data_IF_838216711689
#
_entry.id   IF_838216711689
#
_cell.length_a   1.000
_cell.length_b   1.000
_cell.length_c   1.000
_cell.angle_alpha   90.00
_cell.angle_beta   90.00
_cell.angle_gamma   90.00
#
_symmetry.space_group_name_H-M   'P 1'
#
loop_
_entity.id
_entity.type
_entity.pdbx_description
1 polymer ?
#
# COMPACT_ATOMS: atom_id res chain seq x y z
N UNK A 1 33.27 -11.84 -37.90
CA UNK A 1 32.57 -10.85 -38.51
C UNK A 1 30.92 -11.44 -38.24
N UNK A 2 30.55 -12.18 -38.89
CA UNK A 2 29.21 -13.27 -39.26
C UNK A 2 28.72 -13.98 -37.84
N UNK A 3 29.46 -14.47 -36.97
CA UNK A 3 29.19 -14.99 -35.22
C UNK A 3 28.58 -14.07 -34.67
N UNK A 4 29.08 -12.44 -34.48
CA UNK A 4 28.32 -11.67 -33.58
C UNK A 4 27.45 -11.67 -33.62
N UNK A 5 26.73 -11.02 -34.96
CA UNK A 5 25.36 -10.85 -35.30
C UNK A 5 24.39 -11.40 -35.55
N UNK A 6 24.58 -12.85 -35.01
CA UNK A 6 23.71 -13.97 -34.96
C UNK A 6 23.46 -14.16 -32.75
N UNK A 7 24.20 -13.27 -32.31
CA UNK A 7 24.01 -13.12 -30.91
C UNK A 7 23.00 -12.01 -30.44
N UNK A 8 23.03 -11.51 -31.72
CA UNK A 8 22.51 -10.09 -31.35
C UNK A 8 21.18 -10.11 -31.87
N UNK A 9 20.54 -10.96 -32.52
CA UNK A 9 19.37 -11.31 -32.93
C UNK A 9 18.64 -12.76 -31.75
N UNK A 10 19.31 -13.13 -31.03
CA UNK A 10 18.09 -13.93 -29.89
C UNK A 10 18.17 -13.10 -29.06
N UNK A 11 18.77 -12.17 -28.78
CA UNK A 11 18.12 -10.91 -26.99
C UNK A 11 17.37 -10.38 -27.70
N UNK A 12 17.26 -9.99 -29.13
CA UNK A 12 16.36 -8.61 -29.58
C UNK A 12 14.85 -9.30 -29.31
N UNK A 13 14.82 -10.69 -29.76
CA UNK A 13 13.08 -11.35 -29.84
C UNK A 13 12.20 -11.19 -28.21
N UNK A 14 13.59 -11.34 -27.31
CA UNK A 14 13.15 -11.14 -25.60
C UNK A 14 12.39 -9.81 -25.24
N UNK A 15 13.61 -9.11 -25.49
CA UNK A 15 13.37 -7.54 -25.81
C UNK A 15 12.18 -7.29 -26.20
N UNK A 16 11.83 -7.21 -27.25
CA UNK A 16 10.44 -6.69 -28.16
C UNK A 16 9.31 -7.41 -27.78
N UNK A 17 9.24 -8.74 -27.28
CA UNK A 17 8.31 -9.38 -26.71
C UNK A 17 7.93 -9.09 -25.27
N UNK A 18 8.78 -8.62 -24.72
CA UNK A 18 8.41 -7.89 -23.10
C UNK A 18 7.57 -6.33 -23.92
N UNK A 19 8.23 -5.57 -24.69
CA UNK A 19 7.60 -4.36 -25.18
C UNK A 19 6.69 -4.52 -25.67
N UNK A 20 6.07 -5.73 -26.60
CA UNK A 20 4.75 -5.94 -27.39
C UNK A 20 3.95 -6.01 -26.15
N UNK A 21 4.46 -7.25 -24.83
CA UNK A 21 2.90 -7.20 -23.55
C UNK A 21 2.89 -6.07 -22.94
N UNK A 22 4.03 -5.19 -22.58
CA UNK A 22 3.65 -4.10 -21.88
C UNK A 22 2.94 -3.10 -22.68
N UNK A 23 3.09 -2.45 -23.67
CA UNK A 23 2.56 -1.92 -25.31
C UNK A 23 1.20 -2.58 -25.09
N UNK A 24 1.07 -3.50 -25.00
CA UNK A 24 -0.67 -4.39 -25.25
C UNK A 24 -1.56 -4.10 -23.79
N UNK A 25 -0.89 -4.26 -22.48
CA UNK A 25 -1.17 -3.63 -21.49
C UNK A 25 -1.43 -2.32 -21.20
N UNK A 26 -0.72 -1.25 -21.88
CA UNK A 26 -0.88 0.04 -21.82
C UNK A 26 -1.86 -0.14 -22.86
N UNK A 27 -2.39 -0.69 -23.82
CA UNK A 27 -3.82 -0.10 -24.85
C UNK A 27 -4.64 -0.85 -24.46
N UNK A 28 -5.01 -1.56 -23.85
CA UNK A 28 -5.70 -2.57 -23.44
C UNK A 28 -6.25 -1.65 -22.02
N UNK A 29 -5.08 -1.18 -20.85
CA UNK A 29 -5.55 -0.48 -20.05
C UNK A 29 -6.16 1.31 -20.22
N UNK A 30 -5.29 1.51 -21.28
CA UNK A 30 -5.66 2.99 -21.88
C UNK A 30 -7.00 2.79 -22.70
N UNK A 31 -7.78 1.76 -23.75
CA UNK A 31 -8.74 1.62 -24.30
C UNK A 31 -9.67 1.27 -23.35
N UNK A 32 -9.55 1.02 -21.94
CA UNK A 32 -10.54 0.39 -20.88
C UNK A 32 -10.44 1.91 -20.40
N UNK A 33 -10.05 2.73 -20.14
CA UNK A 33 -10.04 3.55 -19.52
C UNK A 33 -10.39 4.67 -20.72
N UNK A 34 -10.70 4.97 -21.59
CA UNK A 34 -11.16 5.91 -22.55
C UNK A 34 -13.08 5.73 -22.90
N UNK A 35 -12.73 4.57 -22.64
CA UNK A 35 -14.07 3.50 -22.59
C UNK A 35 -15.25 4.33 -21.54
N UNK A 36 -14.50 3.82 -20.62
CA UNK A 36 -15.20 3.83 -19.31
C UNK A 36 -15.09 5.90 -19.20
N UNK A 37 -14.53 6.96 -19.20
CA UNK A 37 -15.12 8.12 -19.67
C UNK A 37 -16.15 8.60 -20.36
N UNK A 38 -16.64 7.59 -21.52
CA UNK A 38 -17.18 8.24 -22.72
C UNK A 38 -18.79 8.03 -22.88
N UNK A 39 -19.51 6.76 -22.32
CA UNK A 39 -20.47 5.94 -22.34
C UNK A 39 -21.45 6.03 -21.16
N UNK A 40 -21.08 6.31 -19.95
CA UNK A 40 -22.36 6.39 -19.07
C UNK A 40 -22.22 7.34 -17.76
N UNK A 41 -21.57 8.59 -18.04
CA UNK A 41 -21.98 9.62 -17.45
C UNK A 41 -21.03 10.00 -15.76
N UNK A 42 -21.17 10.84 -15.44
CA UNK A 42 -20.11 10.42 -13.71
C UNK A 42 -20.98 9.97 -12.82
N UNK A 43 -20.61 9.19 -12.18
CA UNK A 43 -20.99 8.40 -10.81
C UNK A 43 -21.50 9.60 -9.85
N UNK A 44 -22.38 9.33 -9.17
CA UNK A 44 -23.54 9.95 -8.52
C UNK A 44 -23.60 9.49 -6.49
N UNK A 45 -23.38 9.86 -5.61
CA UNK A 45 -23.98 9.23 -4.40
C UNK A 45 -25.23 8.82 -4.79
N UNK A 46 -25.83 7.39 -4.46
CA UNK A 46 -26.87 7.43 -4.06
C UNK A 46 -27.30 6.80 -2.45
N UNK A 47 -26.41 6.42 -1.82
CA UNK A 47 -26.67 6.00 -0.23
C UNK A 47 -25.62 6.08 0.38
N UNK A 48 -25.88 6.10 1.92
CA UNK A 48 -24.54 5.93 2.43
C UNK A 48 -25.11 5.24 3.87
N UNK A 49 -24.34 4.82 4.72
CA UNK A 49 -24.35 3.62 5.82
C UNK A 49 -23.39 4.09 6.92
N UNK A 50 -23.65 4.08 7.74
CA UNK A 50 -22.83 4.38 9.24
C UNK A 50 -23.21 3.31 10.24
N UNK A 51 -21.61 2.91 10.63
CA UNK A 51 -21.21 2.41 11.78
C UNK A 51 -20.25 2.55 12.59
N UNK A 52 -20.98 2.10 14.23
CA UNK A 52 -20.06 2.77 15.02
C UNK A 52 -19.61 1.37 16.15
N UNK A 53 -18.35 1.67 16.41
CA UNK A 53 -18.04 0.46 17.74
C UNK A 53 -17.56 1.03 18.83
N UNK A 54 -18.51 0.99 19.76
CA UNK A 54 -18.25 1.85 20.84
C UNK A 54 -17.60 1.63 22.13
N UNK A 55 -17.09 0.33 22.20
CA UNK A 55 -16.23 -1.04 22.90
C UNK A 55 -14.91 -0.39 23.38
N UNK A 56 -14.99 0.47 24.91
CA UNK A 56 -13.95 0.84 25.52
C UNK A 56 -13.39 -0.31 26.58
N UNK A 57 -13.92 -0.78 26.96
CA UNK A 57 -13.37 -2.50 27.68
C UNK A 57 -12.66 -3.08 27.37
N UNK A 58 -12.60 -3.14 25.92
CA UNK A 58 -11.75 -4.01 25.15
C UNK A 58 -11.29 -3.80 24.43
N UNK A 59 -9.98 -2.76 24.04
CA UNK A 59 -9.47 -1.60 23.11
C UNK A 59 -8.85 -2.64 22.18
N UNK A 60 -8.66 -3.87 22.00
CA UNK A 60 -8.07 -4.55 21.14
C UNK A 60 -9.13 -4.64 19.34
N UNK A 61 -8.75 -4.20 18.39
CA UNK A 61 -9.41 -3.61 17.39
C UNK A 61 -9.10 -4.66 16.03
N UNK A 62 -9.39 -5.86 15.72
CA UNK A 62 -9.14 -6.29 14.28
C UNK A 62 -10.16 -5.73 13.17
N UNK A 63 -9.82 -5.15 12.11
CA UNK A 63 -10.54 -4.68 10.98
C UNK A 63 -10.26 -5.45 10.15
N UNK A 64 -11.15 -5.95 9.63
CA UNK A 64 -10.88 -7.16 8.08
C UNK A 64 -11.38 -6.09 7.26
N UNK A 65 -11.40 -5.92 5.98
CA UNK A 65 -12.03 -5.21 4.74
C UNK A 65 -11.78 -6.35 3.87
N UNK A 66 -12.36 -6.35 2.96
CA UNK A 66 -12.60 -6.65 1.76
C UNK A 66 -13.54 -6.41 0.73
N UNK A 67 -13.14 -5.26 -0.06
CA UNK A 67 -13.91 -4.52 -1.10
C UNK A 67 -13.16 -4.61 -2.84
N UNK A 68 -14.30 -4.83 -3.22
CA UNK A 68 -14.26 -5.61 -4.91
C UNK A 68 -13.78 -4.00 -6.07
N UNK A 69 -14.16 -3.21 -5.68
CA UNK A 69 -14.40 -1.67 -6.35
C UNK A 69 -14.14 -0.39 -5.45
N UNK A 70 -13.36 0.13 -5.15
CA UNK A 70 -13.80 1.26 -4.45
C UNK A 70 -12.78 2.04 -3.72
N UNK A 71 -12.81 3.11 -2.79
CA UNK A 71 -11.37 3.53 -1.52
C UNK A 71 -11.73 3.08 -0.85
N UNK A 72 -10.69 2.66 0.43
CA UNK A 72 -10.87 2.46 1.41
C UNK A 72 -10.06 3.50 2.34
N UNK A 73 -10.75 4.69 3.11
CA UNK A 73 -9.92 5.55 3.59
C UNK A 73 -9.59 4.93 5.19
N UNK A 74 -8.47 4.89 5.83
CA UNK A 74 -8.16 4.51 7.11
C UNK A 74 -7.85 5.62 8.15
N UNK A 75 -8.30 6.42 8.73
CA UNK A 75 -7.29 7.65 9.51
C UNK A 75 -7.59 7.46 11.00
N UNK A 76 -6.38 7.59 12.25
CA UNK A 76 -6.72 7.92 13.44
C UNK A 76 -7.49 9.34 13.45
N UNK A 77 -8.45 9.18 14.40
CA UNK A 77 -9.00 10.84 14.89
C UNK A 77 -9.15 10.53 17.01
N UNK A 78 -8.15 11.61 16.93
CA UNK A 78 -7.97 11.74 18.66
C UNK A 78 -9.49 12.50 19.49
N UNK A 79 -10.40 13.04 18.50
CA UNK A 79 -11.86 13.47 18.71
C UNK A 79 -12.48 12.16 19.05
N UNK A 80 -12.62 11.01 18.64
CA UNK A 80 -13.56 9.97 18.76
C UNK A 80 -13.65 9.48 19.75
N UNK A 81 -14.87 9.05 20.37
CA UNK A 81 -15.52 8.67 21.76
C UNK A 81 -15.93 7.23 21.37
N UNK A 82 -15.92 6.63 20.63
CA UNK A 82 -16.00 5.22 20.00
C UNK A 82 -14.44 4.62 19.54
N UNK A 83 -14.34 3.54 19.62
CA UNK A 83 -13.30 2.70 19.20
C UNK A 83 -12.77 2.71 17.93
N UNK A 84 -14.10 3.26 17.05
CA UNK A 84 -14.12 2.91 15.73
C UNK A 84 -15.51 3.68 15.04
N UNK A 85 -15.54 4.62 14.15
CA UNK A 85 -16.41 4.90 13.41
C UNK A 85 -16.68 4.72 11.68
N UNK A 86 -17.36 3.73 11.62
CA UNK A 86 -17.34 4.07 9.74
C UNK A 86 -18.48 4.36 9.15
N UNK A 87 -18.39 5.18 7.82
CA UNK A 87 -19.06 5.57 7.01
C UNK A 87 -18.85 4.68 5.94
N UNK A 88 -19.93 4.52 5.29
CA UNK A 88 -20.01 3.55 3.37
C UNK A 88 -21.27 4.73 2.79
N UNK A 89 -20.24 5.01 1.65
CA UNK A 89 -20.58 5.65 0.58
C UNK A 89 -20.85 4.96 -0.64
N UNK A 90 -22.22 4.67 -1.34
CA UNK A 90 -22.58 3.95 -2.63
C UNK A 90 -22.72 4.64 -3.91
N UNK A 91 -21.73 4.77 -4.58
CA UNK A 91 -21.77 5.55 -5.67
C UNK A 91 -22.32 4.79 -6.64
N UNK A 92 -22.99 5.46 -7.36
CA UNK A 92 -24.00 4.60 -8.75
C UNK A 92 -24.10 5.42 -9.89
N UNK A 93 -24.70 4.89 -11.13
CA UNK A 93 -24.90 5.91 -12.33
C UNK A 93 -26.05 6.37 -12.28
N UNK A 94 -26.59 6.92 -13.50
CA UNK A 94 -27.81 7.72 -13.81
C UNK A 94 -29.01 6.64 -13.54
N UNK A 95 -30.36 6.63 -12.64
CA UNK A 95 -31.08 5.43 -12.02
C UNK A 95 -30.85 4.69 -11.28
N UNK A 96 -29.73 4.57 -10.65
CA UNK A 96 -29.13 3.02 -9.97
C UNK A 96 -29.63 3.87 -8.41
N UNK A 97 -30.22 2.91 -7.45
CA UNK A 97 -30.69 2.90 -6.05
C UNK A 97 -29.82 2.33 -5.07
N UNK A 98 -29.64 2.40 -3.68
CA UNK A 98 -29.14 1.86 -2.61
C UNK A 98 -29.32 0.66 -2.56
N UNK A 99 -30.76 0.29 -3.17
CA UNK A 99 -30.85 -1.43 -2.85
C UNK A 99 -30.49 -2.27 -4.04
N UNK A 100 -30.08 -1.37 -5.61
CA UNK A 100 -28.69 -2.17 -6.48
C UNK A 100 -27.63 -2.92 -5.75
N UNK A 101 -27.11 -1.92 -4.77
CA UNK A 101 -25.81 -1.63 -4.03
C UNK A 101 -25.88 -3.01 -3.04
N UNK A 102 -26.85 -3.95 -2.90
CA UNK A 102 -26.83 -5.07 -1.79
C UNK A 102 -26.39 -6.31 -1.94
N UNK A 103 -24.95 -5.97 -1.64
CA UNK A 103 -23.63 -6.63 -1.27
C UNK A 103 -22.58 -6.70 -0.32
N UNK A 104 -23.27 -6.07 1.04
CA UNK A 104 -22.87 -5.52 2.28
C UNK A 104 -22.93 -6.15 3.18
N UNK A 105 -22.27 -7.27 3.73
CA UNK A 105 -22.15 -7.65 5.14
C UNK A 105 -21.03 -6.95 6.12
N UNK A 106 -21.44 -6.46 7.23
CA UNK A 106 -20.61 -6.05 8.49
C UNK A 106 -20.74 -6.96 9.00
N UNK A 107 -19.95 -7.41 10.17
CA UNK A 107 -20.13 -8.06 11.31
C UNK A 107 -19.02 -7.99 12.61
N UNK A 108 -19.85 -7.92 14.00
CA UNK A 108 -18.97 -7.79 15.04
C UNK A 108 -18.76 -8.93 16.17
N UNK A 109 -17.67 -9.74 16.21
CA UNK A 109 -17.83 -10.35 17.26
C UNK A 109 -16.56 -10.56 18.19
N UNK A 110 -16.35 -10.11 19.18
CA UNK A 110 -15.10 -9.91 20.55
C UNK A 110 -14.17 -8.72 20.09
N UNK A 111 -14.34 -7.91 19.29
CA UNK A 111 -13.44 -6.84 18.94
C UNK A 111 -12.98 -7.36 17.30
N UNK A 112 -13.29 -8.09 16.97
CA UNK A 112 -13.17 -8.13 15.77
C UNK A 112 -14.31 -7.59 14.79
N UNK A 113 -14.06 -6.67 13.75
CA UNK A 113 -15.14 -5.82 12.74
C UNK A 113 -14.56 -6.65 11.49
N UNK A 114 -15.47 -7.07 10.73
CA UNK A 114 -15.51 -7.69 9.49
C UNK A 114 -16.28 -6.76 8.18
N UNK A 115 -15.57 -6.06 7.66
CA UNK A 115 -16.42 -5.30 6.19
C UNK A 115 -16.00 -5.98 4.89
N UNK A 116 -17.13 -6.83 4.80
CA UNK A 116 -16.96 -7.74 3.38
C UNK A 116 -17.86 -7.57 2.16
N UNK A 117 -17.56 -7.13 0.49
CA UNK A 117 -18.74 -7.27 -0.24
C UNK A 117 -18.42 -8.34 -0.71
N UNK A 118 -19.95 -9.12 -1.01
CA UNK A 118 -20.23 -10.37 -1.51
C UNK A 118 -19.84 -10.15 -3.00
N UNK A 119 -19.09 -11.08 -2.99
CA UNK A 119 -18.41 -11.26 -4.73
C UNK A 119 -19.52 -12.08 -5.51
N UNK A 120 -20.61 -11.56 -5.39
CA UNK A 120 -21.89 -12.06 -6.43
C UNK A 120 -21.99 -10.99 -7.74
N UNK A 121 -20.80 -10.56 -8.61
CA UNK A 121 -20.46 -10.29 -9.60
C UNK A 121 -21.40 -11.27 -10.68
N UNK A 122 -22.98 -10.50 -10.38
CA UNK A 122 -23.56 -10.76 -12.02
C UNK A 122 -22.18 -10.41 -13.24
N UNK A 123 -21.97 -10.87 -14.25
CA UNK A 123 -20.63 -10.57 -15.33
C UNK A 123 -21.18 -9.57 -15.59
N UNK A 124 -20.60 -8.41 -15.32
CA UNK A 124 -19.84 -6.81 -15.61
C UNK A 124 -20.81 -6.83 -17.37
N UNK A 125 -21.82 -6.25 -17.20
CA UNK A 125 -23.04 -5.67 -18.28
C UNK A 125 -22.66 -4.31 -18.19
N UNK A 126 -21.40 -4.12 -19.31
CA UNK A 126 -21.52 -2.61 -19.17
C UNK A 126 -22.23 -1.53 -19.64
N UNK A 127 -23.80 -2.11 -19.81
CA UNK A 127 -25.02 -1.07 -20.08
C UNK A 127 -25.62 -1.12 -18.48
N UNK A 128 -25.80 -1.80 -17.73
CA UNK A 128 -26.48 -1.87 -16.54
C UNK A 128 -26.34 -0.67 -15.15
N UNK A 129 -27.58 -0.94 -14.55
CA UNK A 129 -27.22 0.32 -13.70
C UNK A 129 -26.38 -0.57 -12.18
N UNK A 130 -25.75 -1.23 -12.64
CA UNK A 130 -25.10 -2.71 -11.36
C UNK A 130 -23.56 -1.91 -11.49
N UNK A 131 -23.12 -1.12 -12.44
CA UNK A 131 -21.82 -0.20 -12.16
C UNK A 131 -22.12 0.36 -10.98
N UNK A 132 -21.03 -0.30 -9.61
CA UNK A 132 -20.86 0.95 -8.29
C UNK A 132 -19.95 0.98 -8.08
N UNK A 133 -19.41 2.38 -7.38
CA UNK A 133 -18.34 2.36 -7.06
C UNK A 133 -18.76 2.83 -5.59
N UNK A 134 -17.94 2.13 -4.58
CA UNK A 134 -18.14 2.45 -3.12
C UNK A 134 -16.47 2.89 -2.39
N UNK A 135 -17.19 4.08 -1.15
CA UNK A 135 -16.05 4.67 -0.18
C UNK A 135 -16.18 4.30 0.65
N UNK A 136 -14.90 3.38 1.79
CA UNK A 136 -15.09 3.26 2.71
C UNK A 136 -14.30 4.85 3.67
N UNK A 137 -14.68 5.10 4.47
CA UNK A 137 -14.27 5.91 5.31
C UNK A 137 -14.10 5.23 7.06
N UNK A 138 -13.20 5.26 7.50
CA UNK A 138 -12.75 4.78 8.73
C UNK A 138 -12.17 5.55 9.71
N UNK A 139 -12.78 5.93 10.88
CA UNK A 139 -12.21 6.95 11.76
C UNK A 139 -11.49 5.82 13.02
N UNK A 140 -10.40 5.52 13.55
CA UNK A 140 -9.74 4.89 14.67
C UNK A 140 -9.51 5.62 15.91
N UNK A 141 -10.19 5.06 16.78
CA UNK A 141 -9.46 6.35 18.21
C UNK A 141 -8.05 5.45 18.05
N UNK A 142 -7.04 6.75 18.72
CA UNK A 142 -5.70 6.05 18.80
C UNK A 142 -5.49 5.18 20.06
N UNK A 143 -6.41 4.93 21.44
CA UNK A 143 -6.72 4.40 22.17
C UNK A 143 -6.93 2.99 21.65
N UNK A 144 -6.96 2.32 20.42
CA UNK A 144 -7.55 1.32 20.24
C UNK A 144 -5.96 0.33 19.40
N UNK A 145 -6.24 -0.67 20.05
CA UNK A 145 -4.96 -2.10 19.86
C UNK A 145 -5.40 -2.34 18.16
N UNK A 146 -4.66 -1.44 17.40
CA UNK A 146 -5.37 -2.46 16.38
C UNK A 146 -4.57 -3.39 15.07
N UNK A 147 -5.49 -4.23 14.32
CA UNK A 147 -5.00 -5.20 13.60
C UNK A 147 -5.54 -5.04 12.14
N UNK A 148 -4.98 -4.96 11.19
CA UNK A 148 -5.17 -4.63 9.53
C UNK A 148 -5.21 -5.54 9.02
N UNK A 149 -6.07 -5.97 8.66
CA UNK A 149 -6.39 -6.95 7.16
C UNK A 149 -7.22 -6.48 5.95
N UNK A 150 -6.56 -5.48 5.00
CA UNK A 150 -7.50 -4.79 4.42
C UNK A 150 -6.91 -4.49 2.86
N UNK A 151 -8.01 -5.28 2.18
CA UNK A 151 -8.06 -5.35 0.64
C UNK A 151 -8.97 -4.95 0.22
N UNK A 152 -8.60 -4.17 -1.54
CA UNK A 152 -9.51 -4.02 -2.69
C UNK A 152 -8.94 -4.51 -3.96
N UNK A 153 -9.99 -5.60 -4.45
CA UNK A 153 -9.56 -5.57 -6.21
C UNK A 153 -9.41 -4.48 -7.20
N UNK A 154 -10.09 -3.24 -7.10
CA UNK A 154 -9.74 -2.51 -7.95
C UNK A 154 -10.39 -1.14 -7.24
N UNK A 155 -8.75 -0.41 -7.15
CA UNK A 155 -9.24 1.25 -6.89
C UNK A 155 -8.20 1.75 -5.51
N UNK A 156 -8.23 2.15 -3.96
CA UNK A 156 -7.36 2.62 -3.49
C UNK A 156 -7.59 2.86 -2.24
N UNK A 157 -6.23 2.05 -1.21
CA UNK A 157 -6.25 2.08 0.15
C UNK A 157 -5.53 3.35 0.24
N UNK A 158 -6.22 3.97 1.38
CA UNK A 158 -5.06 5.30 1.97
C UNK A 158 -5.22 5.36 3.49
N UNK A 159 -4.02 4.71 4.57
CA UNK A 159 -4.09 5.02 5.77
C UNK A 159 -3.19 6.15 6.26
N UNK A 160 -3.66 6.54 6.76
CA UNK A 160 -3.43 7.62 7.79
C UNK A 160 -3.13 7.65 9.20
N UNK A 161 -2.10 7.17 10.37
CA UNK A 161 -2.37 7.07 11.46
C UNK A 161 -1.26 8.04 12.21
N UNK A 162 -1.30 9.15 11.40
CA UNK A 162 -0.71 10.15 12.10
C UNK A 162 -2.22 10.90 13.52
N UNK A 163 -1.69 10.80 14.26
CA UNK A 163 -2.51 11.26 15.46
C UNK A 163 -1.38 12.34 16.85
N UNK A 164 -2.56 12.86 17.66
CA UNK A 164 -1.95 13.67 18.65
C UNK A 164 -1.68 12.71 19.94
N UNK A 165 -1.66 11.29 20.21
CA UNK A 165 -1.70 10.70 20.77
C UNK A 165 -0.80 9.09 20.33
N UNK A 166 -0.48 8.60 21.11
CA UNK A 166 0.24 7.13 20.67
C UNK A 166 -0.84 6.08 19.84
N UNK A 167 -0.56 5.95 18.67
CA UNK A 167 -1.29 4.99 18.33
C UNK A 167 -0.57 3.14 18.10
N UNK A 168 -1.18 2.65 18.54
CA UNK A 168 -0.79 0.81 18.30
C UNK A 168 -1.12 -0.18 18.09
N UNK A 169 -0.06 -0.49 16.67
CA UNK A 169 -0.64 -1.35 15.27
C UNK A 169 0.58 -2.67 15.28
N UNK A 170 -0.82 -3.74 16.02
CA UNK A 170 -0.13 -5.27 16.01
C UNK A 170 0.39 -6.02 14.82
N UNK A 171 -0.72 -5.56 13.76
CA UNK A 171 -0.79 -6.12 12.34
C UNK A 171 -0.96 -5.16 11.28
N UNK A 172 -0.36 -5.14 9.78
CA UNK A 172 -0.77 -4.39 9.02
C UNK A 172 -0.15 -5.55 7.74
N UNK A 173 -1.73 -5.74 7.23
CA UNK A 173 -1.45 -6.69 5.95
C UNK A 173 -2.49 -5.80 4.90
N UNK A 174 -2.01 -5.15 4.14
CA UNK A 174 -2.91 -4.60 2.88
C UNK A 174 -2.39 -4.94 1.30
N UNK A 175 -3.12 -5.24 0.67
CA UNK A 175 -3.27 -6.03 -0.53
C UNK A 175 -4.27 -4.78 -1.58
N UNK A 176 -4.15 -4.74 -2.62
CA UNK A 176 -4.74 -4.01 -3.86
C UNK A 176 -4.40 -4.87 -4.63
N UNK A 177 -5.49 -5.04 -5.87
CA UNK A 177 -4.84 -6.00 -6.94
C UNK A 177 -4.51 -4.92 -8.29
N UNK A 178 -5.21 -3.73 -8.15
CA UNK A 178 -5.48 -2.34 -9.40
C UNK A 178 -5.65 -1.43 -8.53
N UNK A 179 -4.59 -0.61 -8.59
CA UNK A 179 -4.63 0.67 -8.19
C UNK A 179 -3.36 1.22 -7.18
N UNK A 180 -3.97 1.77 -6.10
CA UNK A 180 -2.75 2.43 -5.20
C UNK A 180 -3.02 2.16 -3.68
N UNK A 181 -1.94 1.84 -2.86
CA UNK A 181 -1.91 2.15 -1.21
C UNK A 181 -1.08 3.40 -1.17
N UNK A 182 -1.42 4.10 -0.35
CA UNK A 182 -0.77 5.19 0.33
C UNK A 182 -0.52 5.09 2.05
N UNK A 183 0.02 4.83 2.55
CA UNK A 183 -0.10 4.64 4.11
C UNK A 183 1.08 5.80 4.83
N UNK A 184 0.86 6.72 5.73
CA UNK A 184 1.25 7.60 6.55
C UNK A 184 1.03 7.09 7.84
N UNK A 185 2.70 6.90 8.83
CA UNK A 185 2.38 6.36 9.86
C UNK A 185 3.14 7.59 10.78
N UNK A 186 2.99 8.49 10.31
CA UNK A 186 3.36 10.19 11.40
C UNK A 186 4.10 9.60 12.99
N UNK A 187 4.53 10.43 13.39
CA UNK A 187 5.36 10.45 14.88
C UNK A 187 5.06 9.93 15.92
N UNK A 188 3.52 9.40 15.91
CA UNK A 188 2.98 8.98 16.92
C UNK A 188 2.12 7.59 16.81
N UNK A 189 2.80 6.84 16.22
CA UNK A 189 2.63 5.34 15.62
C UNK A 189 3.74 4.70 16.37
N UNK A 190 3.49 3.24 17.15
CA UNK A 190 4.08 2.40 17.70
C UNK A 190 3.42 1.12 17.18
N UNK A 191 4.51 0.40 16.41
CA UNK A 191 4.35 -0.95 15.82
C UNK A 191 4.68 -2.04 16.65
N UNK A 192 3.78 -2.41 17.33
CA UNK A 192 3.81 -3.45 18.31
C UNK A 192 3.73 -4.79 17.35
N UNK A 193 4.83 -5.27 16.60
CA UNK A 193 4.41 -5.97 15.71
C UNK A 193 6.00 -6.40 14.74
N UNK A 194 6.34 -7.70 14.16
CA UNK A 194 7.46 -8.10 13.95
C UNK A 194 7.40 -8.18 12.26
N UNK A 195 5.85 -7.29 11.59
CA UNK A 195 6.14 -7.41 10.40
C UNK A 195 5.32 -6.56 9.82
N UNK A 196 4.91 -5.88 8.51
CA UNK A 196 4.15 -5.39 7.68
C UNK A 196 4.24 -5.74 6.20
N UNK A 197 3.15 -5.78 5.33
CA UNK A 197 3.36 -6.08 4.43
C UNK A 197 2.16 -5.33 3.40
N UNK A 198 2.73 -4.60 2.37
CA UNK A 198 1.92 -3.93 1.43
C UNK A 198 2.24 -4.57 0.62
N UNK A 199 0.95 -4.85 -0.58
CA UNK A 199 1.41 -5.31 -2.15
C UNK A 199 0.41 -5.14 -2.92
N UNK A 200 0.65 -4.47 -4.37
CA UNK A 200 -0.05 -4.32 -5.56
C UNK A 200 0.51 -5.21 -6.88
N UNK A 201 -0.55 -5.53 -7.18
CA UNK A 201 -0.47 -6.29 -8.62
C UNK A 201 0.04 -5.49 -9.38
N UNK A 202 -1.00 -4.28 -9.64
CA UNK A 202 -0.87 -3.00 -10.99
C UNK A 202 -0.97 -1.56 -10.14
N UNK A 203 -0.07 -0.66 -9.91
CA UNK A 203 -0.05 0.45 -9.31
C UNK A 203 1.04 0.88 -8.55
N UNK A 204 0.33 1.72 -7.66
CA UNK A 204 1.88 2.44 -6.73
C UNK A 204 1.44 2.18 -5.55
N UNK A 205 2.58 2.03 -4.86
CA UNK A 205 2.59 2.36 -2.79
C UNK A 205 3.42 3.28 -2.86
N UNK A 206 2.64 4.00 -1.76
CA UNK A 206 3.19 5.51 -1.38
C UNK A 206 3.71 5.08 0.20
N UNK A 207 4.35 5.12 0.59
CA UNK A 207 5.04 4.42 2.38
C UNK A 207 6.05 5.96 2.98
N UNK A 208 5.38 6.62 4.15
CA UNK A 208 5.77 7.96 4.56
C UNK A 208 6.10 6.87 6.45
N UNK A 209 7.19 6.61 6.45
CA UNK A 209 7.36 6.32 7.91
C UNK A 209 8.26 7.79 8.78
N UNK A 210 7.52 8.12 9.40
CA UNK A 210 8.49 9.34 9.98
C UNK A 210 8.09 9.27 11.75
N UNK A 211 9.42 9.54 12.44
CA UNK A 211 9.89 8.60 14.24
C UNK A 211 9.09 7.50 14.49
N UNK A 212 8.30 6.90 13.60
CA UNK A 212 7.63 5.47 13.67
C UNK A 212 8.77 4.58 14.87
N UNK A 213 8.08 3.92 16.12
CA UNK A 213 8.50 3.17 17.54
C UNK A 213 8.17 1.73 16.40
N UNK A 214 9.16 1.31 17.21
CA UNK A 214 9.09 -0.57 16.82
C UNK A 214 9.97 -1.24 18.54
N UNK A 215 8.77 -2.32 18.50
CA UNK A 215 8.97 -2.82 19.97
C UNK A 215 10.00 -4.04 19.63
N UNK A 216 10.64 -4.29 18.82
CA UNK A 216 11.72 -5.43 18.34
C UNK A 216 12.14 -4.83 17.21
N UNK A 217 12.58 -6.22 16.31
CA UNK A 217 13.49 -6.01 15.02
C UNK A 217 11.72 -6.50 14.07
N UNK A 218 11.48 -5.37 13.14
CA UNK A 218 10.92 -5.34 12.33
C UNK A 218 11.39 -6.26 10.53
N UNK A 219 10.32 -6.14 9.81
CA UNK A 219 10.24 -6.72 8.66
C UNK A 219 9.17 -6.20 7.68
N UNK A 220 9.43 -4.88 6.41
CA UNK A 220 8.88 -4.96 5.69
C UNK A 220 8.66 -5.52 4.64
N UNK A 221 7.45 -5.87 3.79
CA UNK A 221 7.44 -6.47 2.40
C UNK A 221 6.21 -5.14 1.84
N UNK A 222 7.16 -4.69 1.11
CA UNK A 222 6.61 -3.65 -0.23
C UNK A 222 6.58 -4.21 -1.55
N UNK A 223 5.60 -4.68 -1.97
CA UNK A 223 5.92 -5.47 -3.30
C UNK A 223 4.54 -5.01 -4.39
N UNK A 224 5.31 -4.58 -5.57
CA UNK A 224 4.46 -4.50 -7.22
C UNK A 224 4.96 -5.10 -7.81
N UNK A 225 3.85 -5.93 -8.65
CA UNK A 225 4.34 -6.52 -9.55
C UNK A 225 4.74 -5.55 -11.09
N UNK A 226 3.92 -4.53 -10.95
CA UNK A 226 3.85 -3.57 -12.16
C UNK A 226 3.52 -1.90 -11.32
N UNK A 227 4.50 -1.45 -11.29
CA UNK A 227 4.51 -0.11 -11.04
C UNK A 227 5.15 0.55 -10.71
N UNK A 228 4.79 1.67 -9.59
CA UNK A 228 5.96 2.18 -8.38
C UNK A 228 5.79 1.95 -7.20
N UNK A 229 7.20 2.74 -6.58
CA UNK A 229 6.84 2.38 -4.83
C UNK A 229 8.24 3.20 -4.65
N UNK A 230 7.42 4.58 -3.56
CA UNK A 230 7.43 5.32 -2.89
C UNK A 230 7.75 5.18 -1.71
N UNK A 231 8.95 5.00 -1.17
CA UNK A 231 9.44 5.00 0.55
C UNK A 231 10.31 5.92 1.02
N UNK A 232 9.36 6.63 1.59
CA UNK A 232 9.98 7.62 3.18
C UNK A 232 10.15 7.27 4.41
N UNK A 233 11.36 7.67 4.72
CA UNK A 233 11.46 6.98 5.94
C UNK A 233 13.08 8.44 6.83
N UNK A 234 12.02 8.79 8.04
CA UNK A 234 12.25 9.69 8.58
C UNK A 234 12.65 9.30 9.95
N UNK A 235 13.71 9.55 10.42
CA UNK A 235 14.15 9.16 11.97
C UNK A 235 15.04 9.72 12.46
N UNK A 236 14.83 11.48 13.02
CA UNK A 236 15.72 11.88 13.69
C UNK A 236 15.87 11.80 15.34
N UNK A 237 14.70 11.45 16.11
CA UNK A 237 15.11 11.13 17.44
C UNK A 237 15.71 9.51 17.88
N UNK A 238 16.38 9.57 19.06
CA UNK A 238 16.95 8.39 18.51
C UNK A 238 16.51 7.45 19.91
N UNK A 239 15.46 6.28 18.93
CA UNK A 239 14.45 5.33 20.01
C UNK A 239 15.43 5.37 20.98
N UNK A 240 14.49 4.35 22.42
CA UNK A 240 14.94 4.14 23.78
C UNK A 240 15.51 2.44 23.04
N UNK A 241 15.28 1.84 23.01
CA UNK A 241 15.24 0.30 22.61
C UNK A 241 16.09 0.26 21.15
N UNK A 242 16.68 -1.14 21.25
CA UNK A 242 17.77 -1.24 19.88
C UNK A 242 16.84 -2.38 19.42
N UNK A 243 16.72 -1.88 17.57
CA UNK A 243 16.07 -2.47 16.75
C UNK A 243 16.87 -2.58 15.38
N UNK A 244 16.23 -3.83 14.78
CA UNK A 244 16.87 -3.85 13.04
C UNK A 244 15.55 -3.64 12.13
N UNK A 245 15.56 -2.65 11.53
CA UNK A 245 14.30 -2.16 10.46
C UNK A 245 14.83 -2.64 9.08
N UNK A 246 14.20 -3.85 8.64
CA UNK A 246 14.37 -3.97 7.51
C UNK A 246 13.35 -4.36 6.89
N UNK A 247 13.32 -3.48 5.40
CA UNK A 247 12.82 -3.33 4.37
C UNK A 247 12.98 -3.86 3.05
N UNK A 248 12.34 -4.56 2.70
CA UNK A 248 12.48 -5.60 1.68
C UNK A 248 11.41 -4.89 0.71
N UNK A 249 11.77 -3.93 -0.59
CA UNK A 249 10.97 -3.66 -1.41
C UNK A 249 11.23 -3.51 -2.69
N UNK A 250 9.93 -4.73 -3.96
CA UNK A 250 10.62 -4.89 -4.89
C UNK A 250 9.39 -4.65 -6.08
N UNK A 251 9.94 -4.57 -6.80
CA UNK A 251 8.69 -4.40 -8.31
C UNK A 251 9.61 -5.72 -9.11
N UNK A 252 8.63 -6.28 -10.24
CA UNK A 252 8.78 -7.01 -11.50
C UNK A 252 9.30 -5.84 -12.42
N UNK A 253 8.51 -5.39 -13.02
CA UNK A 253 8.39 -3.78 -13.74
C UNK A 253 8.11 -2.64 -13.43
N UNK A 254 8.79 -1.47 -13.33
CA UNK A 254 8.53 -0.31 -12.45
C UNK A 254 9.78 0.15 -11.60
N UNK A 255 9.26 1.25 -11.11
CA UNK A 255 10.72 2.27 -10.47
C UNK A 255 10.43 1.83 -8.75
N UNK A 256 11.44 2.05 -7.96
CA UNK A 256 11.84 2.00 -6.87
C UNK A 256 12.35 3.71 -6.36
N UNK A 257 12.28 4.36 -5.50
CA UNK A 257 12.37 5.45 -5.44
C UNK A 257 12.43 5.48 -3.22
N UNK A 258 13.56 5.86 -2.93
CA UNK A 258 13.91 5.45 -1.45
C UNK A 258 14.50 7.05 -0.71
N UNK A 259 13.57 7.58 -0.22
CA UNK A 259 13.86 8.98 0.50
C UNK A 259 13.93 8.72 1.70
N UNK A 260 15.34 8.86 2.46
CA UNK A 260 15.58 8.33 3.96
C UNK A 260 16.34 9.67 4.64
N UNK A 261 16.20 9.92 5.54
CA UNK A 261 16.79 11.19 6.21
C UNK A 261 16.71 10.29 7.74
N UNK A 262 18.15 10.05 8.13
CA UNK A 262 18.38 9.42 8.73
C UNK A 262 20.08 9.66 9.60
N UNK A 263 20.18 10.28 11.09
CA UNK A 263 21.70 10.93 11.69
C UNK A 263 22.53 9.36 11.35
N UNK A 264 23.51 9.37 10.30
CA UNK A 264 24.88 8.18 9.90
C UNK A 264 25.22 7.85 11.39
N UNK A 265 25.49 9.08 12.59
CA UNK A 265 25.52 8.80 13.80
C UNK A 265 24.83 7.96 15.03
N UNK A 266 24.03 8.57 14.89
CA UNK A 266 23.25 7.32 15.63
C UNK A 266 22.80 5.85 15.07
N UNK A 267 22.32 6.07 13.36
CA UNK A 267 21.85 4.91 13.25
C UNK A 267 22.83 4.01 11.50
N UNK A 268 22.78 3.10 12.05
CA UNK A 268 23.50 2.15 11.46
C UNK A 268 22.50 1.79 9.92
N UNK A 269 22.97 2.46 8.61
CA UNK A 269 22.35 2.24 7.48
C UNK A 269 23.00 1.19 6.52
N UNK A 270 22.00 0.35 5.63
CA UNK A 270 22.76 -0.61 4.61
C UNK A 270 21.86 -0.68 3.31
N UNK A 271 22.14 -0.20 2.44
CA UNK A 271 20.94 -0.29 1.50
C UNK A 271 21.49 -1.65 0.17
N UNK A 272 21.16 -2.20 -0.05
CA UNK A 272 21.53 -3.40 -1.35
C UNK A 272 20.50 -2.88 -2.33
N UNK A 273 20.63 -2.76 -3.66
CA UNK A 273 19.76 -2.77 -4.76
C UNK A 273 20.12 -3.62 -5.68
N UNK A 274 19.18 -4.26 -6.31
CA UNK A 274 19.66 -4.94 -7.53
C UNK A 274 18.28 -4.89 -8.87
N UNK A 275 19.06 -4.85 -9.67
CA UNK A 275 18.16 -4.64 -11.14
C UNK A 275 18.45 -5.51 -12.66
N UNK A 276 17.92 -6.02 -12.95
CA UNK A 276 18.42 -7.04 -14.46
C UNK A 276 18.35 -6.30 -15.73
N UNK A 277 17.62 -4.97 -15.12
CA UNK A 277 17.23 -4.28 -16.50
C UNK A 277 16.79 -2.63 -16.23
N UNK A 278 18.00 -1.91 -16.39
CA UNK A 278 17.62 -0.41 -15.61
C UNK A 278 18.87 0.11 -15.28
N UNK A 279 18.42 1.10 -14.35
CA UNK A 279 19.47 1.69 -13.68
C UNK A 279 19.17 1.97 -12.10
N UNK A 280 20.70 1.51 -11.36
CA UNK A 280 20.50 2.32 -9.96
C UNK A 280 21.64 3.07 -9.30
N UNK A 281 20.77 3.81 -8.64
CA UNK A 281 21.28 5.14 -8.14
C UNK A 281 21.75 4.98 -6.61
N UNK A 282 22.47 5.00 -6.22
CA UNK A 282 23.05 5.11 -4.27
C UNK A 282 23.59 5.99 -4.03
N UNK A 283 23.37 6.30 -2.85
CA UNK A 283 25.09 6.86 -2.85
C UNK A 283 26.19 6.67 -2.25
N UNK A 284 27.36 7.20 -3.06
CA UNK A 284 28.31 6.38 -3.17
C UNK A 284 28.41 5.54 -4.58
N UNK A 285 27.39 5.27 -4.93
CA UNK A 285 27.31 4.73 -6.44
C UNK A 285 27.52 2.79 -6.26
N UNK A 286 26.88 2.29 -7.00
CA UNK A 286 27.51 1.11 -6.80
C UNK A 286 25.70 0.46 -6.57
N UNK A 287 25.92 -0.90 -6.23
CA UNK A 287 24.58 -1.70 -5.59
C UNK A 287 24.61 -1.97 -3.95
N UNK A 288 25.77 -1.30 -3.67
CA UNK A 288 25.41 -1.41 -1.73
C UNK A 288 26.24 -0.39 -1.38
N UNK A 289 25.31 0.34 -0.33
CA UNK A 289 25.82 1.57 0.40
C UNK A 289 25.74 1.03 1.79
N UNK A 290 26.67 1.50 2.76
CA UNK A 290 26.60 1.13 3.88
C UNK A 290 27.18 2.81 4.86
N UNK A 291 26.30 3.05 5.71
CA UNK A 291 27.26 4.01 6.31
C UNK A 291 28.27 3.88 7.42
N UNK A 292 29.20 5.07 7.78
CA UNK A 292 30.11 4.62 7.98
C UNK A 292 30.45 4.00 9.51
N UNK A 293 28.78 4.22 10.54
CA UNK A 293 28.97 3.43 11.83
C UNK A 293 28.08 2.11 11.21
N UNK A 294 27.40 1.51 10.04
CA UNK A 294 26.87 0.79 10.30
C UNK A 294 27.28 -0.54 11.03
N UNK A 295 28.49 -1.12 11.18
CA UNK A 295 28.92 -2.51 11.91
C UNK A 295 28.93 -1.86 13.38
N UNK A 296 28.63 -0.52 14.05
CA UNK A 296 29.31 -0.07 15.26
C UNK A 296 27.80 0.40 16.08
N UNK A 297 26.58 0.57 15.10
CA UNK A 297 25.38 1.24 15.65
C UNK A 297 24.34 -0.16 16.14
N UNK A 298 23.56 0.09 17.23
CA UNK A 298 23.01 -1.05 17.76
C UNK A 298 21.32 -0.62 16.85
N UNK A 299 21.05 0.27 16.15
CA UNK A 299 19.84 0.84 15.35
C UNK A 299 20.31 0.42 14.18
N UNK A 300 19.62 -0.17 13.70
CA UNK A 300 19.74 -0.31 12.04
C UNK A 300 18.62 -0.18 11.09
N UNK A 301 18.82 0.57 9.98
CA UNK A 301 17.82 0.45 8.91
C UNK A 301 18.68 -0.35 7.74
N UNK A 302 17.85 -1.67 7.39
CA UNK A 302 18.26 -2.55 6.13
C UNK A 302 16.96 -2.18 5.07
N UNK A 303 18.05 -1.68 3.93
CA UNK A 303 17.11 -1.32 2.45
C UNK A 303 17.47 -2.56 1.54
N UNK A 304 16.44 -3.84 1.01
CA UNK A 304 16.61 -4.33 0.03
C UNK A 304 16.02 -3.81 -1.19
N UNK A 305 16.21 -3.20 -2.13
CA UNK A 305 15.72 -3.02 -3.05
C UNK A 305 16.02 -3.61 -4.36
N UNK A 306 14.86 -3.97 -5.09
CA UNK A 306 15.11 -4.92 -6.14
C UNK A 306 13.99 -4.99 -7.34
N UNK A 307 14.65 -4.91 -8.29
CA UNK A 307 13.77 -4.96 -9.51
C UNK A 307 14.11 -5.15 -10.90
N UNK A 308 12.65 -5.95 -11.73
CA UNK A 308 13.84 -6.93 -12.86
C UNK A 308 14.05 -6.17 -14.22
N UNK A 309 12.62 -5.17 -14.00
CA UNK A 309 13.02 -4.13 -15.04
C UNK A 309 12.62 -2.72 -14.72
N UNK A 310 13.30 -1.82 -14.72
CA UNK A 310 13.37 -0.43 -14.18
C UNK A 310 14.22 -0.12 -13.20
N UNK A 311 13.98 1.16 -12.93
CA UNK A 311 15.14 1.90 -11.96
C UNK A 311 15.27 2.10 -10.58
N UNK A 312 16.37 1.95 -9.72
CA UNK A 312 16.19 2.14 -8.35
C UNK A 312 16.74 3.43 -7.78
N UNK A 313 16.11 4.34 -7.22
CA UNK A 313 16.88 5.75 -6.90
C UNK A 313 16.55 5.77 -4.84
N UNK A 314 18.14 5.97 -4.34
CA UNK A 314 17.99 6.27 -3.29
C UNK A 314 18.55 7.73 -2.87
N UNK A 315 18.40 8.17 -1.94
CA UNK A 315 18.58 9.46 -1.72
C UNK A 315 18.55 9.37 0.03
#
# INVERSE_FOLDING_TARGET
MKKQFNKLKNNTNGQAGLIIIIVLVLVIIGGVVAVFVTRGGPFTLIGETDYTYASTANLNLTLNIDNLVGSIEIENDDTLTSLMEARLEFWGRSEAVLTDAVNFTSSTAGGKVIISFESLLLPWNWVDKDAFYQKLFVKINPDAIAEYDVATTTGSITLDFDSLTESEIRMLDVDVTTGSITVDFGDNTFLNTSTVSLGTTTGSIDVISEEVKFVDDITWTIEATTGSIDLTVDQVAIPADNYTATFNVGTTTGSIDLLYTLDESDFGIRITAQTTTGSITLPGGGNLYESSGYSGELIKYIFDLDTTTGSIEAS
#
